data_IF_185630511384
#
_entry.id   IF_185630511384
#
_cell.length_a   1.000
_cell.length_b   1.000
_cell.length_c   1.000
_cell.angle_alpha   90.00
_cell.angle_beta   90.00
_cell.angle_gamma   90.00
#
_symmetry.space_group_name_H-M   'P 1'
#
loop_
_entity.id
_entity.type
_entity.pdbx_description
1 polymer ?
#
# COMPACT_ATOMS: atom_id res chain seq x y z
N UNK A 1 -4.03 -10.27 -8.90
CA UNK A 1 -4.42 -8.80 -8.57
C UNK A 1 -5.97 -8.79 -7.90
N UNK A 2 -6.84 -9.15 -8.19
CA UNK A 2 -8.19 -9.18 -7.45
C UNK A 2 -7.91 -9.86 -5.98
N UNK A 3 -6.77 -11.09 -6.42
CA UNK A 3 -6.64 -11.60 -4.55
C UNK A 3 -6.17 -11.17 -3.67
N UNK A 4 -5.31 -9.70 -4.17
CA UNK A 4 -4.57 -9.01 -2.92
C UNK A 4 -6.12 -7.90 -2.03
N UNK A 5 -6.68 -7.58 -2.92
CA UNK A 5 -7.91 -7.13 -2.12
C UNK A 5 -9.23 -7.76 -1.87
N UNK A 6 -9.02 -9.09 -2.54
CA UNK A 6 -9.95 -10.16 -1.58
C UNK A 6 -9.23 -10.54 -0.42
N UNK A 7 -7.85 -10.47 0.08
CA UNK A 7 -7.41 -11.05 0.93
C UNK A 7 -7.21 -10.07 2.34
N UNK A 8 -7.23 -8.41 1.63
CA UNK A 8 -7.66 -7.56 2.65
C UNK A 8 -9.03 -7.90 2.98
N UNK A 9 -10.29 -7.72 2.10
CA UNK A 9 -11.14 -7.79 2.59
C UNK A 9 -11.39 -8.65 3.68
N UNK A 10 -11.00 -9.91 3.56
CA UNK A 10 -11.36 -11.24 4.73
C UNK A 10 -10.10 -10.67 6.15
N UNK A 11 -9.19 -9.67 6.10
CA UNK A 11 -8.42 -8.79 7.34
C UNK A 11 -9.61 -7.75 8.33
N UNK A 12 -10.32 -7.69 7.31
CA UNK A 12 -11.49 -6.45 8.00
C UNK A 12 -13.27 -7.14 8.48
N UNK A 13 -12.95 -7.82 9.19
CA UNK A 13 -14.25 -8.69 9.20
C UNK A 13 -15.50 -8.11 9.83
N UNK A 14 -15.55 -6.31 10.09
CA UNK A 14 -15.97 -5.82 11.32
C UNK A 14 -16.62 -4.58 10.77
N UNK A 15 -16.41 -3.60 9.62
CA UNK A 15 -16.75 -2.78 9.00
C UNK A 15 -18.24 -2.36 8.28
N UNK A 16 -19.15 -2.46 9.25
CA UNK A 16 -20.78 -2.64 8.46
C UNK A 16 -20.27 -1.41 7.71
N UNK A 17 -20.59 -1.83 6.44
CA UNK A 17 -20.95 -1.04 5.32
C UNK A 17 -21.74 -0.17 5.62
N UNK A 18 -22.16 1.47 5.41
CA UNK A 18 -23.41 2.27 5.28
C UNK A 18 -23.70 1.69 3.73
N UNK A 19 -25.28 1.00 4.13
CA UNK A 19 -26.15 0.82 2.66
C UNK A 19 -26.70 2.09 2.58
N UNK A 20 -26.05 2.56 1.37
CA UNK A 20 -26.34 3.92 0.78
C UNK A 20 -25.69 4.92 -0.28
N UNK A 21 -26.76 4.50 -1.46
CA UNK A 21 -26.66 4.84 -2.87
C UNK A 21 -25.30 5.51 -3.64
N UNK A 22 -24.55 6.00 -2.82
CA UNK A 22 -23.16 6.63 -3.29
C UNK A 22 -21.86 5.88 -2.55
N UNK A 23 -20.95 5.67 -2.87
CA UNK A 23 -20.02 5.68 -1.77
C UNK A 23 -19.03 6.38 -1.90
N UNK A 24 -19.60 7.74 -1.60
CA UNK A 24 -18.84 8.67 -0.96
C UNK A 24 -18.40 8.52 0.48
N UNK A 25 -17.29 8.22 0.11
CA UNK A 25 -16.03 8.29 1.73
C UNK A 25 -16.07 9.61 2.28
N UNK A 26 -15.99 9.26 3.93
CA UNK A 26 -16.37 10.20 4.94
C UNK A 26 -14.81 11.59 4.18
N UNK A 27 -15.08 12.43 4.07
CA UNK A 27 -13.90 13.71 4.81
C UNK A 27 -12.72 13.11 5.84
N UNK A 28 -13.33 12.42 7.10
CA UNK A 28 -12.54 11.46 7.91
C UNK A 28 -11.66 10.72 7.31
N UNK A 29 -12.36 9.60 6.67
CA UNK A 29 -11.36 8.22 6.47
C UNK A 29 -10.54 8.59 5.05
N UNK A 30 -11.17 10.01 4.44
CA UNK A 30 -10.18 10.12 2.93
C UNK A 30 -8.83 10.68 4.29
N UNK A 31 -9.21 11.69 5.30
CA UNK A 31 -7.71 12.08 5.64
C UNK A 31 -7.21 10.80 6.18
N UNK A 32 -7.34 10.16 7.22
CA UNK A 32 -7.01 8.19 7.60
C UNK A 32 -6.45 8.20 6.22
N UNK A 33 -6.90 7.69 5.01
CA UNK A 33 -6.31 7.33 4.18
C UNK A 33 -4.76 7.86 3.65
N UNK A 34 -5.33 9.42 3.74
CA UNK A 34 -4.04 10.16 3.11
C UNK A 34 -2.76 10.31 4.38
N UNK A 35 -3.28 10.04 5.73
CA UNK A 35 -1.83 10.11 6.75
C UNK A 35 -1.37 8.97 6.81
N UNK A 36 -2.06 7.46 6.09
CA UNK A 36 -1.38 6.72 6.27
C UNK A 36 -0.17 6.00 5.09
N UNK A 37 -1.27 6.70 3.74
CA UNK A 37 -0.46 6.81 2.57
C UNK A 37 0.82 8.08 2.51
N UNK A 38 1.07 8.88 3.79
CA UNK A 38 2.13 9.86 3.84
C UNK A 38 2.82 9.07 4.81
N UNK A 39 2.45 8.55 5.60
CA UNK A 39 3.67 7.68 6.37
C UNK A 39 4.21 6.41 5.10
N UNK A 40 3.59 5.55 5.01
CA UNK A 40 4.54 4.88 3.88
C UNK A 40 5.13 5.38 3.11
N UNK A 41 4.64 6.20 2.27
CA UNK A 41 5.24 7.16 1.34
C UNK A 41 6.64 7.86 1.77
N UNK A 42 6.38 8.28 3.07
CA UNK A 42 7.93 8.72 3.88
C UNK A 42 8.82 7.77 4.40
N UNK A 43 8.46 5.84 4.44
CA UNK A 43 9.31 5.07 4.69
C UNK A 43 9.36 5.26 3.30
N UNK A 44 8.63 4.13 2.19
CA UNK A 44 9.20 4.33 0.84
C UNK A 44 10.39 5.35 0.26
N UNK A 45 10.42 6.58 0.55
CA UNK A 45 11.60 7.46 0.42
C UNK A 45 12.50 7.49 0.74
N UNK A 46 12.95 6.59 2.08
CA UNK A 46 13.59 6.88 2.98
C UNK A 46 14.63 5.23 2.61
N UNK A 47 13.67 4.56 2.03
CA UNK A 47 14.05 3.39 1.39
C UNK A 47 15.10 3.50 0.00
N UNK A 48 14.17 4.69 -0.85
CA UNK A 48 15.11 4.60 -1.72
C UNK A 48 16.37 5.82 -1.86
N UNK A 49 16.26 6.07 -0.72
CA UNK A 49 17.41 7.14 -0.19
C UNK A 49 18.51 6.33 0.29
N UNK A 50 18.40 5.51 1.04
CA UNK A 50 19.27 4.18 1.51
C UNK A 50 19.70 3.32 0.41
N UNK A 51 18.96 3.21 -0.50
CA UNK A 51 19.80 2.40 -2.11
C UNK A 51 19.18 0.87 -1.43
N UNK A 52 18.43 0.87 -0.28
CA UNK A 52 18.77 -1.41 -0.25
C UNK A 52 17.68 -1.72 -0.58
N UNK A 53 17.86 -2.18 -1.55
CA UNK A 53 16.77 -2.78 -2.42
C UNK A 53 15.61 -3.78 -1.59
N UNK A 54 16.11 -4.28 -0.32
CA UNK A 54 14.94 -5.07 0.15
C UNK A 54 14.17 -4.26 0.57
N UNK A 55 15.04 -2.94 1.48
CA UNK A 55 13.91 -1.98 2.26
C UNK A 55 12.81 -1.03 1.26
N UNK A 56 13.68 -1.20 -0.22
CA UNK A 56 12.64 -0.35 -1.10
C UNK A 56 11.31 -1.11 -1.24
N UNK A 57 11.63 -2.41 -1.69
CA UNK A 57 10.81 -3.33 -2.36
C UNK A 57 9.43 -3.21 -0.67
N UNK A 58 10.32 -3.29 0.30
CA UNK A 58 9.24 -3.21 1.87
C UNK A 58 8.41 -1.94 1.54
N UNK A 59 8.77 -0.91 1.17
CA UNK A 59 8.32 0.39 1.15
C UNK A 59 7.22 0.54 0.33
N UNK A 60 7.69 -0.02 -1.20
CA UNK A 60 6.44 -0.19 -2.56
C UNK A 60 5.05 -0.87 -1.58
N UNK A 61 5.65 -2.09 -0.96
CA UNK A 61 5.06 -3.38 -0.58
C UNK A 61 3.72 -2.50 0.44
N UNK A 62 4.05 -1.70 1.29
CA UNK A 62 3.61 -1.32 2.34
C UNK A 62 2.92 -0.14 1.74
N UNK A 63 3.12 0.40 0.79
CA UNK A 63 2.32 1.92 0.27
C UNK A 63 1.61 1.12 -0.60
N UNK A 64 1.64 0.22 -1.20
CA UNK A 64 0.62 -0.46 -2.45
C UNK A 64 -0.74 -1.21 -0.99
N UNK A 65 -0.11 -1.72 0.18
CA UNK A 65 -0.70 -1.80 1.15
C UNK A 65 -1.86 -0.82 1.73
N UNK A 66 -1.09 0.26 1.75
CA UNK A 66 -2.25 1.43 2.03
C UNK A 66 -3.25 1.60 1.33
N UNK A 67 -2.60 1.99 -0.29
CA UNK A 67 -3.41 1.99 -0.90
C UNK A 67 -4.87 0.64 -1.30
N UNK A 68 -4.54 -0.37 -0.98
CA UNK A 68 -5.52 -1.18 -1.12
C UNK A 68 -6.65 -1.22 -0.05
N UNK A 69 -5.76 -1.05 0.84
CA UNK A 69 -6.75 -0.45 2.43
C UNK A 69 -7.75 0.76 2.41
N UNK A 70 -7.49 1.33 1.75
CA UNK A 70 -7.71 2.63 1.19
C UNK A 70 -9.25 2.47 0.66
N UNK A 71 -9.27 1.73 -0.69
CA UNK A 71 -10.08 0.88 -1.71
C UNK A 71 -11.00 -0.12 -0.83
N UNK A 72 -10.64 -0.83 0.40
CA UNK A 72 -10.93 -1.63 1.39
C UNK A 72 -12.32 -1.42 1.64
N UNK A 73 -11.92 0.19 2.11
CA UNK A 73 -12.71 0.87 3.18
C UNK A 73 -13.61 1.29 2.49
N UNK A 74 -13.45 1.74 1.24
CA UNK A 74 -15.06 2.52 0.14
C UNK A 74 -15.82 1.40 -0.27
N UNK A 75 -15.09 -0.26 -0.01
CA UNK A 75 -16.33 -0.96 -0.29
C UNK A 75 -16.30 -1.25 -1.96
N UNK A 76 -15.08 -0.41 -2.75
CA UNK A 76 -14.44 -0.37 -4.33
C UNK A 76 -13.53 -1.38 -4.61
N UNK A 77 -13.86 -1.73 -6.05
CA UNK A 77 -12.72 -2.98 -6.57
C UNK A 77 -12.16 -2.04 -7.35
N UNK A 78 -10.42 -2.71 -7.44
CA UNK A 78 -9.46 -2.30 -8.31
C UNK A 78 -10.02 -1.97 -9.54
N UNK A 79 -9.74 -0.57 -9.91
CA UNK A 79 -10.07 -0.60 -11.22
C UNK A 79 -8.68 -0.29 -11.73
N UNK A 80 -9.13 -1.77 -13.21
CA UNK A 80 -8.48 -2.33 -13.72
C UNK A 80 -7.97 -0.60 -14.84
N UNK A 81 -6.09 -0.84 -14.39
CA UNK A 81 -6.15 0.13 -15.01
C UNK A 81 -5.27 -0.46 -16.42
N UNK A 82 -5.22 -0.27 -17.93
CA UNK A 82 -5.06 -0.56 -18.69
C UNK A 82 -3.06 0.55 -18.65
N UNK A 83 -2.44 0.86 -18.21
CA UNK A 83 -1.45 1.68 -17.97
C UNK A 83 -0.49 1.52 -17.97
N UNK A 84 0.59 1.94 -19.21
CA UNK A 84 1.66 1.60 -19.80
C UNK A 84 3.01 1.24 -18.93
N UNK A 85 3.55 0.22 -19.36
CA UNK A 85 5.11 -0.39 -18.72
C UNK A 85 5.54 0.57 -18.22
N UNK A 86 5.90 0.72 -17.10
CA UNK A 86 7.03 2.06 -16.78
C UNK A 86 8.29 1.50 -17.13
N UNK A 87 8.87 2.31 -17.91
CA UNK A 87 10.55 2.27 -18.33
C UNK A 87 11.45 3.43 -17.48
N UNK A 88 11.28 4.13 -16.78
CA UNK A 88 12.04 4.99 -16.09
C UNK A 88 12.75 4.67 -14.72
N UNK A 89 14.19 4.07 -15.14
CA UNK A 89 14.77 3.75 -14.05
C UNK A 89 15.37 4.76 -13.25
N UNK A 90 15.20 6.12 -13.32
CA UNK A 90 15.61 7.26 -12.36
C UNK A 90 14.95 7.13 -10.91
N UNK A 91 15.94 7.49 -9.64
CA UNK A 91 15.56 7.22 -9.10
C UNK A 91 14.63 7.90 -8.01
N UNK A 92 14.91 9.74 -9.05
CA UNK A 92 14.49 10.71 -8.85
C UNK A 92 13.49 11.34 -9.67
N UNK A 93 13.07 10.54 -10.80
CA UNK A 93 11.63 10.42 -11.59
C UNK A 93 10.75 9.50 -10.51
N UNK A 94 11.35 8.17 -10.39
CA UNK A 94 10.25 7.43 -9.36
C UNK A 94 9.89 8.05 -8.12
N UNK A 95 10.94 8.77 -7.10
CA UNK A 95 10.12 9.30 -6.24
C UNK A 95 9.21 10.83 -6.72
N UNK A 96 9.84 11.67 -7.75
CA UNK A 96 8.69 12.15 -8.02
C UNK A 96 7.26 11.65 -8.47
N UNK A 97 7.26 10.44 -9.12
CA UNK A 97 5.52 9.77 -9.64
C UNK A 97 4.91 10.01 -8.54
N UNK A 98 6.02 8.54 -7.42
CA UNK A 98 4.89 8.21 -6.43
C UNK A 98 4.69 9.32 -5.41
N UNK A 99 5.05 10.91 -5.39
CA UNK A 99 5.08 11.50 -4.83
C UNK A 99 3.16 12.22 -5.12
N UNK A 100 3.56 12.60 -6.31
CA UNK A 100 2.37 12.78 -7.23
C UNK A 100 1.31 11.77 -7.36
N UNK A 101 1.46 10.82 -7.80
CA UNK A 101 0.25 9.91 -6.93
C UNK A 101 -0.10 9.61 -5.79
N UNK A 102 0.34 9.45 -4.51
CA UNK A 102 0.42 10.02 -3.35
C UNK A 102 -0.51 11.09 -2.94
N UNK A 103 -0.06 12.83 -3.85
CA UNK A 103 -1.12 13.15 -3.24
C UNK A 103 -2.34 13.59 -3.97
N UNK A 104 -2.53 12.75 -5.46
CA UNK A 104 -3.55 12.17 -5.76
C UNK A 104 -4.81 11.51 -5.13
N UNK A 105 -4.13 10.72 -4.49
CA UNK A 105 -5.14 10.19 -3.35
C UNK A 105 -5.89 11.05 -2.59
N UNK A 106 -5.15 12.21 -2.14
CA UNK A 106 -6.06 13.25 -1.67
C UNK A 106 -7.45 13.76 -1.76
N UNK A 107 -7.64 12.99 -3.48
CA UNK A 107 -9.07 13.35 -3.60
C UNK A 107 -10.24 12.05 -3.33
N UNK A 108 -9.97 11.53 -3.07
CA UNK A 108 -10.82 10.02 -1.90
C UNK A 108 -11.05 9.50 -3.39
N UNK A 109 -10.87 9.61 -4.32
CA UNK A 109 -11.22 8.53 -5.86
C UNK A 109 -10.06 7.18 -5.91
N UNK A 110 -11.60 6.21 -6.32
CA UNK A 110 -11.28 4.84 -6.09
C UNK A 110 -9.80 4.76 -7.27
N UNK A 111 -9.83 5.49 -8.32
CA UNK A 111 -9.19 5.29 -9.19
C UNK A 111 -7.14 5.53 -9.25
N UNK A 112 -7.55 6.70 -8.17
CA UNK A 112 -6.33 7.34 -8.00
C UNK A 112 -5.66 6.25 -7.22
N UNK A 113 -6.63 5.77 -5.89
CA UNK A 113 -5.46 4.24 -5.15
C UNK A 113 -5.14 3.23 -6.23
N UNK A 114 -5.92 2.48 -6.88
CA UNK A 114 -5.89 1.93 -7.87
C UNK A 114 -4.61 1.99 -9.04
N UNK A 115 -4.53 3.23 -9.30
CA UNK A 115 -3.23 3.67 -9.66
C UNK A 115 -1.75 3.67 -9.18
N UNK A 116 -1.74 4.51 -7.73
CA UNK A 116 -0.78 4.33 -6.91
C UNK A 116 -0.20 2.49 -6.82
N UNK A 117 -1.38 1.87 -6.37
CA UNK A 117 -1.10 0.15 -6.40
C UNK A 117 -0.36 -0.30 -7.46
N UNK A 118 -1.08 0.05 -8.85
CA UNK A 118 -0.56 -0.12 -9.78
C UNK A 118 1.33 -0.18 -9.90
N UNK A 119 1.10 1.06 -9.36
CA UNK A 119 2.34 1.71 -9.67
C UNK A 119 3.53 0.68 -8.70
N UNK A 120 3.11 0.81 -8.12
CA UNK A 120 4.13 0.00 -6.63
C UNK A 120 4.05 -1.24 -7.26
N UNK A 121 2.99 -2.17 -7.79
CA UNK A 121 3.59 -3.46 -8.04
C UNK A 121 4.40 -3.58 -9.54
N UNK A 122 4.09 -2.53 -10.56
CA UNK A 122 5.11 -2.18 -11.70
C UNK A 122 6.88 -1.89 -11.23
N UNK A 123 6.67 -1.11 -10.21
CA UNK A 123 8.15 -0.75 -9.55
C UNK A 123 9.00 -2.35 -9.11
N UNK A 124 7.97 -2.94 -8.29
CA UNK A 124 8.06 -3.54 -7.21
C UNK A 124 9.00 -4.83 -8.88
N UNK A 125 7.81 -5.32 -9.64
CA UNK A 125 8.40 -6.46 -10.20
C UNK A 125 9.42 -5.98 -12.09
N UNK A 126 9.14 -4.70 -12.32
CA UNK A 126 9.98 -4.37 -13.37
C UNK A 126 11.15 -2.94 -12.96
N UNK A 127 11.26 -2.75 -11.72
CA UNK A 127 12.54 -2.02 -11.38
C UNK A 127 13.18 -2.83 -10.84
N UNK A 128 12.43 -3.90 -9.60
CA UNK A 128 13.70 -4.36 -8.08
C UNK A 128 13.98 -5.39 -8.62
N UNK A 129 12.68 -6.40 -9.81
CA UNK A 129 13.07 -7.77 -10.42
C UNK A 129 12.37 -8.43 -9.29
N UNK A 130 11.35 -7.87 -8.20
CA UNK A 130 10.85 -8.98 -7.53
C UNK A 130 9.94 -9.34 -7.69
N UNK A 131 9.22 -10.76 -7.00
CA UNK A 131 7.84 -11.23 -6.75
C UNK A 131 6.94 -10.32 -5.91
N UNK A 132 6.24 -9.36 -6.56
CA UNK A 132 5.36 -8.42 -5.85
C UNK A 132 4.34 -9.49 -4.89
N UNK A 133 3.67 -10.32 -5.77
CA UNK A 133 2.69 -10.73 -5.31
C UNK A 133 3.22 -11.60 -4.07
N UNK A 134 3.92 -12.38 -3.98
CA UNK A 134 4.87 -12.90 -2.29
C UNK A 134 5.04 -11.99 -1.59
N UNK A 135 5.45 -10.82 -2.33
CA UNK A 135 6.26 -9.71 -0.96
C UNK A 135 5.10 -9.41 -0.39
N UNK A 136 3.61 -8.95 -1.22
CA UNK A 136 2.40 -8.54 -1.02
C UNK A 136 1.82 -9.51 0.39
N UNK A 137 1.99 -10.86 -0.03
CA UNK A 137 1.30 -11.85 1.17
C UNK A 137 1.94 -11.86 2.47
N UNK A 138 3.32 -11.43 2.63
CA UNK A 138 4.63 -11.70 3.38
C UNK A 138 3.73 -10.48 4.49
N UNK A 139 3.74 -9.45 3.40
CA UNK A 139 3.40 -8.04 4.36
C UNK A 139 2.39 -7.98 5.37
N UNK A 140 0.78 -8.64 4.10
CA UNK A 140 -0.20 -8.90 4.70
C UNK A 140 -0.54 -10.07 6.24
N UNK A 141 0.72 -11.05 6.23
CA UNK A 141 0.60 -11.93 7.55
C UNK A 141 1.47 -11.40 8.88
N UNK A 142 2.80 -10.34 8.51
CA UNK A 142 3.41 -9.64 9.22
C UNK A 142 2.42 -8.41 9.72
N UNK A 143 1.42 -8.05 9.09
CA UNK A 143 0.78 -7.00 10.11
C UNK A 143 -0.66 -7.71 10.34
N UNK A 144 -0.76 -8.18 10.19
CA UNK A 144 -2.09 -9.32 10.71
C UNK A 144 -1.49 -9.84 12.54
N UNK A 145 0.04 -10.34 12.34
CA UNK A 145 0.49 -10.66 12.97
C UNK A 145 0.85 -9.18 14.54
N UNK A 146 1.31 -8.23 14.05
CA UNK A 146 1.36 -6.95 14.50
C UNK A 146 0.00 -6.47 15.24
N UNK A 147 -1.04 -6.24 14.13
CA UNK A 147 -2.66 -5.84 15.11
C UNK A 147 -2.34 -7.14 15.95
N UNK A 148 -2.77 -8.29 15.94
CA UNK A 148 -3.01 -9.27 17.01
C UNK A 148 -2.13 -8.92 18.05
N UNK A 149 -0.87 -8.71 17.99
CA UNK A 149 -0.09 -8.11 19.28
C UNK A 149 -0.45 -7.06 19.96
N UNK A 150 -0.96 -6.08 19.14
CA UNK A 150 -1.01 -4.72 19.79
C UNK A 150 -2.41 -4.66 21.08
N UNK A 151 -3.42 -5.44 20.09
CA UNK A 151 -5.03 -6.14 20.89
C UNK A 151 -4.49 -6.73 21.88
N UNK A 152 -3.59 -7.75 21.98
CA UNK A 152 -3.26 -8.25 23.16
C UNK A 152 -2.75 -7.89 24.16
N UNK A 153 -1.74 -6.62 23.55
CA UNK A 153 -1.16 -5.70 24.83
C UNK A 153 -1.92 -3.92 24.89
N UNK A 154 -2.90 -3.96 24.68
CA UNK A 154 -3.62 -2.88 25.01
C UNK A 154 -3.06 -1.92 24.59
N UNK A 155 -2.08 -2.17 24.01
CA UNK A 155 -1.15 -0.87 23.49
C UNK A 155 -1.40 -0.21 21.69
N UNK A 156 -2.48 0.06 21.95
CA UNK A 156 -3.59 0.19 20.74
C UNK A 156 -3.14 2.08 19.94
N UNK A 157 -1.98 2.70 21.01
CA UNK A 157 -1.28 4.15 21.11
C UNK A 157 -0.01 4.10 20.98
N UNK A 158 0.70 2.83 20.82
CA UNK A 158 2.20 3.41 19.97
C UNK A 158 2.09 3.40 18.76
N UNK A 159 2.46 4.66 17.89
CA UNK A 159 1.99 5.14 16.52
C UNK A 159 3.49 4.61 15.76
N UNK A 160 4.78 3.81 16.86
CA UNK A 160 5.54 3.01 15.85
C UNK A 160 5.09 1.94 15.07
N UNK A 161 5.10 2.20 13.58
CA UNK A 161 5.26 0.92 12.74
C UNK A 161 6.15 0.35 13.30
N UNK A 162 6.17 -1.14 13.15
CA UNK A 162 7.33 -1.47 13.72
C UNK A 162 8.62 -2.02 12.36
N UNK A 163 9.73 -2.40 12.82
CA UNK A 163 10.74 -3.25 12.38
C UNK A 163 10.09 -3.87 10.79
N UNK A 164 9.29 -2.99 9.45
CA UNK A 164 8.86 -3.87 8.29
C UNK A 164 9.52 -5.36 7.77
N UNK A 165 8.44 -6.35 7.57
CA UNK A 165 9.13 -7.54 7.54
C UNK A 165 10.45 -7.49 6.62
N UNK A 166 11.55 -8.10 6.26
CA UNK A 166 12.66 -8.67 5.73
C UNK A 166 11.84 -9.19 4.10
N UNK A 167 12.08 -8.61 3.17
CA UNK A 167 11.59 -9.22 2.02
C UNK A 167 12.64 -9.56 0.94
N UNK A 168 14.36 -10.31 1.42
CA UNK A 168 15.13 -10.12 0.63
C UNK A 168 14.94 -11.36 -0.23
N UNK A 169 13.96 -12.63 0.06
CA UNK A 169 13.55 -13.58 -0.46
C UNK A 169 12.47 -13.49 -1.49
N UNK A 170 11.89 -12.45 -1.76
CA UNK A 170 11.39 -11.96 -2.70
C UNK A 170 11.84 -11.27 -3.98
N UNK A 171 13.32 -10.78 -3.94
CA UNK A 171 13.95 -10.56 -5.27
C UNK A 171 14.72 -11.80 -5.84
N UNK A 172 13.93 -11.79 -6.90
CA UNK A 172 14.69 -12.83 -8.11
C UNK A 172 16.58 -12.19 -8.69
N UNK A 173 16.98 -13.39 -8.11
CA UNK A 173 18.29 -12.67 -8.58
C UNK A 173 18.98 -12.67 -10.28
#
# INVERSE_FOLDING_TARGET
MHNHLALLKTMQPNRKMPEGDVPCISDMDIILSQALLMDAGSAAFKAIKSGEIADILAGLVGLAYSALHALAIQGEDIVENQGEGYQQYQMLAIMRLLSDKIHQCSSGDAKHYSELYHLCSNLASGFLNADFDKAFQVYCEWHKAWQAANVATDKMHDPHIPKIPDLTDCLYE
#
